data_IF_998283679309
#
_entry.id   IF_998283679309
#
_cell.length_a   1.000
_cell.length_b   1.000
_cell.length_c   1.000
_cell.angle_alpha   90.00
_cell.angle_beta   90.00
_cell.angle_gamma   90.00
#
_symmetry.space_group_name_H-M   'P 1'
#
loop_
_entity.id
_entity.type
_entity.pdbx_description
1 polymer ?
#
# COMPACT_ATOMS: atom_id res chain seq x y z
N UNK A 1 30.16 10.77 -4.75
CA UNK A 1 29.37 10.15 -3.47
C UNK A 1 28.39 11.29 -3.75
N UNK A 2 26.95 10.57 -4.02
CA UNK A 2 25.76 11.24 -3.98
C UNK A 2 25.22 10.81 -2.65
N UNK A 3 24.87 12.14 -1.88
CA UNK A 3 23.71 11.89 -0.98
C UNK A 3 22.08 12.30 -1.44
N UNK A 4 21.55 11.74 -0.91
CA UNK A 4 19.82 11.72 -1.78
C UNK A 4 19.56 12.70 -1.24
N UNK A 5 19.28 13.77 -1.27
CA UNK A 5 18.71 14.60 -0.45
C UNK A 5 17.08 14.83 -0.68
N UNK A 6 16.05 14.32 0.28
CA UNK A 6 14.95 13.89 0.47
C UNK A 6 14.51 13.37 0.22
N UNK A 7 14.54 12.72 1.14
CA UNK A 7 13.75 11.16 1.48
C UNK A 7 12.33 11.80 1.60
N UNK A 8 11.26 11.88 1.44
CA UNK A 8 9.77 12.42 0.86
C UNK A 8 8.74 11.70 2.22
N UNK A 9 9.60 10.43 2.81
CA UNK A 9 8.89 9.74 3.64
C UNK A 9 8.92 10.19 4.82
N UNK A 10 8.23 10.49 5.65
CA UNK A 10 8.64 10.99 7.23
C UNK A 10 7.80 10.23 8.31
N UNK A 11 7.55 9.20 7.97
CA UNK A 11 6.66 8.18 8.97
C UNK A 11 6.41 7.17 8.28
N UNK A 12 6.82 6.17 8.88
CA UNK A 12 6.76 4.44 7.64
C UNK A 12 6.21 3.88 8.89
N UNK A 13 4.94 3.12 8.36
CA UNK A 13 4.00 2.61 9.35
C UNK A 13 3.99 0.98 8.29
N UNK A 14 3.83 0.05 8.68
CA UNK A 14 4.22 -1.62 8.17
C UNK A 14 2.59 -2.36 8.87
N UNK A 15 1.90 -3.04 8.07
CA UNK A 15 0.47 -3.27 8.46
C UNK A 15 1.23 -5.04 7.97
N UNK A 16 1.48 -6.48 8.96
CA UNK A 16 1.53 -7.62 8.70
C UNK A 16 -0.22 -7.72 8.45
N UNK A 17 -0.47 -8.52 7.32
CA UNK A 17 -1.66 -8.94 6.71
C UNK A 17 -1.49 -10.76 6.45
N UNK A 18 -2.66 -10.56 6.98
CA UNK A 18 -2.94 -12.18 6.67
C UNK A 18 -3.28 -12.84 5.80
N UNK A 19 -2.49 -14.23 5.46
CA UNK A 19 -2.97 -14.43 3.74
C UNK A 19 -3.94 -14.82 3.14
N UNK A 20 -5.74 -14.48 3.58
CA UNK A 20 -6.90 -14.57 3.31
C UNK A 20 -7.78 -13.42 3.10
N UNK A 21 -6.49 -12.18 3.24
CA UNK A 21 -6.69 -11.02 3.26
C UNK A 21 -5.99 -10.44 1.85
N UNK A 22 -5.29 -11.13 1.49
CA UNK A 22 -4.07 -10.80 0.65
C UNK A 22 -4.59 -10.36 -1.02
N UNK A 23 -5.44 -11.52 -1.79
CA UNK A 23 -6.59 -10.63 -3.17
C UNK A 23 -7.39 -9.88 -2.65
N UNK A 24 -8.25 -9.80 -1.42
CA UNK A 24 -9.48 -9.10 -1.74
C UNK A 24 -8.76 -7.44 -1.07
N UNK A 25 -7.34 -6.95 -0.32
CA UNK A 25 -7.07 -6.04 -0.14
C UNK A 25 -6.10 -5.53 -1.45
N UNK A 26 -5.17 -6.07 -2.28
CA UNK A 26 -5.13 -5.77 -3.62
C UNK A 26 -6.14 -4.77 -4.71
N UNK A 27 -7.22 -6.03 -4.42
CA UNK A 27 -8.60 -5.53 -5.43
C UNK A 27 -9.08 -4.08 -4.67
N UNK A 28 -9.41 -4.31 -3.72
CA UNK A 28 -9.71 -2.93 -2.71
C UNK A 28 -9.25 -2.01 -2.55
N UNK A 29 -7.80 -1.28 -2.64
CA UNK A 29 -6.87 -0.71 -2.63
C UNK A 29 -6.20 -0.32 -3.94
N UNK A 30 -5.93 -1.08 -4.54
CA UNK A 30 -5.37 -0.97 -5.70
C UNK A 30 -6.05 -1.20 -7.37
N UNK A 31 -7.61 -1.54 -7.39
CA UNK A 31 -8.11 -2.57 -8.08
C UNK A 31 -7.33 -3.23 -9.12
N UNK A 32 -6.49 -4.13 -8.59
CA UNK A 32 -5.47 -4.89 -9.17
C UNK A 32 -6.36 -6.71 -8.61
N UNK A 33 -6.96 -7.31 -9.33
CA UNK A 33 -7.28 -8.74 -9.73
C UNK A 33 -6.28 -10.05 -8.86
N UNK A 34 -6.05 -10.44 -7.77
CA UNK A 34 -5.33 -11.40 -7.62
C UNK A 34 -6.23 -12.66 -7.67
N UNK A 35 -5.77 -13.80 -8.26
CA UNK A 35 -6.13 -15.19 -8.28
C UNK A 35 -5.17 -15.73 -7.68
N UNK A 36 -5.90 -17.12 -6.83
CA UNK A 36 -5.35 -18.03 -5.99
C UNK A 36 -5.64 -19.36 -7.01
N UNK A 37 -4.63 -20.27 -7.84
CA UNK A 37 -4.40 -21.52 -8.78
C UNK A 37 -3.63 -22.41 -7.71
N UNK A 38 -4.75 -23.45 -7.12
CA UNK A 38 -3.71 -24.08 -6.06
C UNK A 38 -2.77 -23.16 -5.31
N UNK A 39 -1.55 -23.38 -5.04
CA UNK A 39 -1.16 -22.87 -4.03
C UNK A 39 0.05 -21.38 -4.46
N UNK A 40 -0.30 -20.68 -5.70
CA UNK A 40 0.35 -19.83 -6.51
C UNK A 40 -0.86 -18.90 -6.33
N UNK A 41 -0.13 -17.95 -5.97
CA UNK A 41 -0.62 -15.99 -6.49
C UNK A 41 -0.44 -15.37 -7.74
N UNK A 42 -1.37 -15.26 -8.61
CA UNK A 42 -1.23 -14.45 -9.83
C UNK A 42 -2.03 -13.31 -9.99
N UNK A 43 -1.68 -12.04 -10.64
CA UNK A 43 -2.27 -10.95 -11.06
C UNK A 43 -2.71 -11.49 -12.58
N UNK A 44 -4.20 -11.04 -12.21
CA UNK A 44 -4.86 -10.95 -13.89
C UNK A 44 -4.73 -9.59 -14.37
N UNK A 45 -4.31 -9.51 -15.69
CA UNK A 45 -4.44 -8.12 -16.59
C UNK A 45 -6.08 -8.86 -17.31
N UNK A 46 -6.48 -7.56 -17.86
CA UNK A 46 -7.31 -7.36 -18.48
C UNK A 46 -7.85 -8.33 -19.62
N UNK A 47 -6.82 -8.72 -20.57
CA UNK A 47 -7.09 -9.83 -21.81
C UNK A 47 -7.13 -11.00 -21.08
N UNK A 48 -6.34 -11.53 -19.78
CA UNK A 48 -6.17 -12.29 -19.75
C UNK A 48 -4.79 -13.16 -19.40
N UNK A 49 -3.91 -12.10 -19.79
CA UNK A 49 -2.23 -12.61 -19.53
C UNK A 49 -2.42 -12.49 -17.58
N UNK A 50 -1.56 -12.93 -17.35
CA UNK A 50 -1.12 -13.38 -15.97
C UNK A 50 0.34 -13.18 -15.72
N UNK A 51 0.15 -11.55 -14.43
CA UNK A 51 1.85 -11.69 -13.66
C UNK A 51 1.76 -12.78 -12.83
N UNK A 52 3.38 -13.52 -12.52
CA UNK A 52 3.52 -14.13 -11.65
C UNK A 52 5.25 -13.09 -10.65
N UNK A 53 4.32 -12.96 -9.49
CA UNK A 53 5.21 -12.22 -8.58
C UNK A 53 6.55 -13.61 -8.19
N UNK A 54 7.55 -12.87 -8.72
CA UNK A 54 9.14 -13.43 -8.17
C UNK A 54 10.07 -12.41 -7.61
N UNK A 55 11.10 -12.53 -6.87
CA UNK A 55 10.06 -13.09 -5.34
C UNK A 55 9.09 -12.67 -5.10
N UNK A 56 8.66 -11.31 -5.35
CA UNK A 56 7.71 -10.78 -4.43
C UNK A 56 7.13 -9.97 -5.60
N UNK A 57 5.93 -8.82 -5.26
CA UNK A 57 5.25 -8.00 -6.45
C UNK A 57 4.68 -6.89 -5.18
N UNK A 58 5.20 -5.58 -5.88
CA UNK A 58 4.94 -4.43 -5.44
C UNK A 58 3.64 -3.53 -5.90
N UNK A 59 2.35 -3.69 -5.14
CA UNK A 59 1.16 -2.72 -5.74
C UNK A 59 1.48 -1.22 -5.32
N UNK A 60 1.51 -0.39 -6.18
CA UNK A 60 1.76 1.22 -5.71
C UNK A 60 0.19 1.52 -6.66
N UNK A 61 0.05 3.16 -5.87
CA UNK A 61 -0.94 4.02 -6.76
C UNK A 61 -2.38 3.72 -6.28
N UNK A 62 -2.31 4.05 -4.95
CA UNK A 62 -3.67 3.67 -4.03
C UNK A 62 -4.39 4.89 -4.88
N UNK A 63 -5.89 5.04 -4.54
CA UNK A 63 -7.04 6.27 -4.77
C UNK A 63 -7.19 6.35 -3.37
N UNK A 64 -7.59 8.23 -2.98
CA UNK A 64 -7.85 8.99 -1.81
C UNK A 64 -9.26 7.58 -1.48
N UNK A 65 -10.26 7.15 -2.19
CA UNK A 65 -11.67 6.90 -2.17
C UNK A 65 -11.01 5.62 -1.28
N UNK A 66 -10.61 4.79 -2.09
CA UNK A 66 -10.08 3.62 -1.86
C UNK A 66 -9.20 3.60 -0.26
N UNK A 67 -8.28 4.32 -0.26
CA UNK A 67 -7.90 4.29 1.29
C UNK A 67 -8.91 5.02 2.53
N UNK A 68 -9.58 6.21 1.98
CA UNK A 68 -10.50 6.19 3.12
C UNK A 68 -11.60 5.33 3.63
N UNK A 69 -11.87 4.48 2.59
CA UNK A 69 -12.84 3.25 2.68
C UNK A 69 -12.15 2.09 3.36
N UNK A 70 -11.12 1.70 3.18
CA UNK A 70 -9.91 0.84 3.61
C UNK A 70 -9.65 0.69 5.15
N UNK A 71 -8.92 1.86 4.96
CA UNK A 71 -7.79 2.31 6.30
C UNK A 71 -8.95 3.53 7.02
N UNK A 72 -9.58 3.80 6.76
CA UNK A 72 -10.23 5.04 7.43
C UNK A 72 -9.94 6.49 7.57
N UNK A 73 -10.62 7.07 8.20
CA UNK A 73 -10.68 8.71 7.77
C UNK A 73 -9.02 9.10 8.75
N UNK A 74 -8.86 7.81 9.89
CA UNK A 74 -7.93 8.82 10.55
C UNK A 74 -6.13 8.39 9.63
N UNK A 75 -6.45 7.40 9.00
CA UNK A 75 -4.77 7.39 8.21
C UNK A 75 -5.03 7.72 7.23
N UNK A 76 -6.16 8.30 6.25
CA UNK A 76 -6.83 8.62 5.10
C UNK A 76 -5.54 10.26 5.50
N UNK A 77 -6.18 11.07 6.57
CA UNK A 77 -5.83 12.35 6.88
C UNK A 77 -4.30 12.14 7.01
N UNK A 78 -4.06 11.41 7.84
CA UNK A 78 -2.36 11.29 8.43
C UNK A 78 -1.29 11.22 6.88
N UNK A 79 -2.39 10.55 6.00
CA UNK A 79 -1.01 10.39 4.74
C UNK A 79 -1.47 11.50 4.22
N UNK A 80 -2.09 12.30 3.97
CA UNK A 80 -2.73 13.75 3.35
C UNK A 80 -1.68 14.94 3.58
N UNK A 81 -1.33 14.61 5.45
CA UNK A 81 -0.35 15.53 5.61
C UNK A 81 1.24 14.86 5.56
N UNK A 82 1.37 14.15 4.93
CA UNK A 82 2.74 13.54 4.23
C UNK A 82 3.36 14.62 3.32
N UNK A 83 5.00 14.55 3.29
CA UNK A 83 5.28 15.39 2.26
C UNK A 83 5.18 14.71 0.90
N UNK A 84 5.62 13.40 0.61
CA UNK A 84 5.12 12.82 -0.45
C UNK A 84 3.93 12.93 -0.97
N UNK A 85 2.37 12.31 -0.22
CA UNK A 85 1.40 13.11 -0.67
C UNK A 85 0.81 14.36 -0.94
N UNK A 86 1.38 15.74 -0.76
CA UNK A 86 1.71 16.92 -1.26
C UNK A 86 2.50 17.30 -2.55
N UNK A 87 3.69 16.68 -2.48
CA UNK A 87 4.19 16.45 -3.72
C UNK A 87 3.77 15.79 -5.05
N UNK A 88 2.95 14.53 -4.56
CA UNK A 88 1.89 13.80 -5.90
C UNK A 88 0.98 14.66 -5.90
N UNK A 89 -0.03 15.67 -5.39
CA UNK A 89 -0.75 16.37 -5.35
C UNK A 89 -0.85 17.66 -6.27
N UNK A 90 0.59 18.14 -5.90
CA UNK A 90 1.36 19.32 -6.95
C UNK A 90 1.40 19.10 -8.13
N UNK A 91 1.74 17.86 -8.04
CA UNK A 91 2.86 17.18 -9.82
C UNK A 91 0.96 16.71 -10.25
N UNK A 92 -0.01 16.61 -9.82
CA UNK A 92 -1.16 16.32 -10.36
C UNK A 92 -1.84 14.70 -10.19
N UNK A 93 -1.13 13.90 -9.52
CA UNK A 93 -0.66 12.40 -9.13
C UNK A 93 -2.18 12.30 -8.41
N UNK A 94 -3.15 11.78 -9.06
CA UNK A 94 -4.46 11.34 -8.28
C UNK A 94 -4.28 10.07 -7.63
N UNK A 95 -3.28 9.55 -7.71
CA UNK A 95 -3.27 8.30 -7.17
C UNK A 95 -2.14 8.44 -6.22
N UNK A 96 -1.73 7.66 -5.24
CA UNK A 96 -0.61 7.83 -3.99
C UNK A 96 -0.12 6.51 -3.83
N UNK A 97 1.47 6.82 -3.88
CA UNK A 97 2.39 6.40 -3.45
C UNK A 97 2.90 5.78 -2.07
N UNK A 98 2.13 6.85 -1.09
CA UNK A 98 2.03 6.93 0.04
C UNK A 98 1.38 5.38 0.94
N UNK A 99 0.40 4.60 -0.17
CA UNK A 99 0.06 3.37 0.60
C UNK A 99 0.49 2.37 -0.72
N UNK A 100 1.49 1.04 -0.34
CA UNK A 100 1.89 -0.06 -1.11
C UNK A 100 1.49 -1.26 -0.27
N UNK A 101 1.55 -2.11 -1.10
CA UNK A 101 1.39 -3.53 -0.78
C UNK A 101 2.12 -4.56 -1.46
N UNK A 102 2.88 -5.11 -0.72
CA UNK A 102 4.01 -6.30 -1.21
C UNK A 102 3.72 -7.73 -0.66
N UNK A 103 3.56 -8.44 -1.55
CA UNK A 103 2.70 -9.67 -1.74
C UNK A 103 4.25 -11.14 -2.45
N UNK A 104 4.04 -12.04 -2.32
CA UNK A 104 4.37 -13.19 -3.02
C UNK A 104 3.54 -14.16 -3.60
N UNK A 105 4.27 -14.97 -4.34
CA UNK A 105 3.20 -15.62 -5.26
C UNK A 105 2.70 -17.12 -4.45
N UNK A 106 3.08 -17.16 -3.06
CA UNK A 106 2.95 -18.40 -2.26
C UNK A 106 1.43 -17.71 -1.25
N UNK A 107 0.79 -18.54 -1.54
CA UNK A 107 -0.85 -18.55 -0.81
C UNK A 107 -0.31 -18.99 0.90
N UNK A 108 0.26 -19.48 1.15
CA UNK A 108 0.41 -20.10 2.80
C UNK A 108 1.22 -18.71 3.39
N UNK A 109 1.47 -17.55 2.27
CA UNK A 109 2.07 -16.08 2.85
C UNK A 109 1.23 -14.82 2.80
N UNK A 110 1.36 -14.33 3.58
CA UNK A 110 0.78 -12.96 3.93
C UNK A 110 1.16 -11.85 2.96
N UNK A 111 0.66 -10.69 3.15
CA UNK A 111 1.54 -9.08 2.98
C UNK A 111 1.74 -8.33 3.48
N UNK A 112 2.47 -7.21 3.05
CA UNK A 112 2.47 -6.18 3.82
C UNK A 112 2.63 -5.22 3.31
N UNK A 113 1.25 -4.18 4.16
CA UNK A 113 0.85 -3.04 3.58
C UNK A 113 1.99 -1.81 4.13
N UNK A 114 2.56 -0.99 3.45
CA UNK A 114 3.39 -0.08 4.19
C UNK A 114 2.65 1.32 3.67
N UNK A 115 2.54 2.22 4.98
CA UNK A 115 1.90 3.51 4.83
C UNK A 115 2.92 5.08 5.05
N UNK A 116 3.03 5.34 3.98
CA UNK A 116 3.85 6.64 4.56
C UNK A 116 2.55 7.90 4.86
N UNK A 117 3.69 8.59 6.03
CA UNK A 117 2.26 9.08 7.14
C UNK A 117 3.12 10.79 7.47
N UNK A 118 2.17 11.43 7.34
CA UNK A 118 3.12 12.71 8.38
C UNK A 118 3.08 12.54 9.78
N UNK A 119 4.28 12.84 10.08
CA UNK A 119 5.13 12.58 11.18
C UNK A 119 4.21 12.75 12.45
N UNK A 120 3.22 13.53 12.37
CA UNK A 120 2.52 14.05 13.50
C UNK A 120 1.21 13.08 13.72
N UNK A 121 0.78 12.79 12.54
CA UNK A 121 -0.39 11.69 12.26
C UNK A 121 0.36 10.25 13.09
N UNK A 122 0.62 9.82 12.64
CA UNK A 122 1.94 8.44 12.56
C UNK A 122 2.06 8.36 13.81
N UNK A 123 2.18 9.14 14.94
CA UNK A 123 3.05 9.12 16.07
C UNK A 123 1.32 8.92 17.10
N UNK A 124 0.37 9.72 16.42
CA UNK A 124 -0.86 9.80 17.14
C UNK A 124 -1.63 8.26 16.68
N UNK A 125 -1.37 7.76 16.12
CA UNK A 125 -1.87 6.65 15.33
C UNK A 125 -1.26 5.22 15.84
N UNK A 126 0.49 5.40 16.24
CA UNK A 126 1.25 4.90 16.77
C UNK A 126 0.80 4.63 18.81
N UNK A 127 0.44 5.34 19.11
CA UNK A 127 0.02 5.87 20.56
C UNK A 127 -1.33 5.27 21.01
N UNK A 128 -1.95 4.51 20.07
CA UNK A 128 -3.70 4.40 19.84
C UNK A 128 -3.51 2.51 19.78
N UNK A 129 -2.30 2.20 19.11
CA UNK A 129 -2.04 0.81 18.79
C UNK A 129 -1.35 0.21 19.67
N UNK A 130 -0.55 0.55 20.45
CA UNK A 130 0.43 0.51 21.37
C UNK A 130 0.19 0.43 23.13
N UNK A 131 -1.13 1.22 23.35
CA UNK A 131 -1.52 1.41 24.44
C UNK A 131 -2.57 0.19 25.13
#
# INVERSE_FOLDING_TARGET
MDFPFDGLVDCLMSLAIHQNKVEYLAFALFNVHVELEGRVRYVMLNEGAKLIPNPEMTLKGARDDAILRILGLEIHEAIKTSRMRKKELEEGNLVTECVSMIFTDRSDEGAVINLSLGLKGGAQIQNKLYT
#
